data_IF_881386424483
#
_entry.id   IF_881386424483
#
_cell.length_a   1.000
_cell.length_b   1.000
_cell.length_c   1.000
_cell.angle_alpha   90.00
_cell.angle_beta   90.00
_cell.angle_gamma   90.00
#
_symmetry.space_group_name_H-M   'P 1'
#
loop_
_entity.id
_entity.type
_entity.pdbx_description
1 polymer ?
#
# COMPACT_ATOMS: atom_id res chain seq x y z
N UNK A 1 -15.62 6.07 -4.04
CA UNK A 1 -13.79 4.98 -3.66
C UNK A 1 -14.35 4.40 -2.66
N UNK A 2 -13.34 3.32 -2.39
CA UNK A 2 -14.09 2.34 -1.29
C UNK A 2 -12.81 2.61 -0.04
N UNK A 3 -13.18 2.72 1.80
CA UNK A 3 -12.32 3.47 2.45
C UNK A 3 -11.91 2.09 2.83
N UNK A 4 -10.74 2.12 3.28
CA UNK A 4 -10.09 0.77 3.43
C UNK A 4 -9.67 0.80 5.38
N UNK A 5 -9.19 -0.31 5.53
CA UNK A 5 -9.81 -0.50 6.90
C UNK A 5 -8.06 -0.10 7.35
N UNK A 6 -7.17 -0.57 6.65
CA UNK A 6 -5.98 -0.12 7.06
C UNK A 6 -5.59 1.44 7.40
N UNK A 7 -6.25 2.34 6.39
CA UNK A 7 -6.14 3.87 6.92
C UNK A 7 -6.11 4.22 8.48
N UNK A 8 -6.62 3.48 9.50
CA UNK A 8 -6.25 3.71 11.12
C UNK A 8 -5.06 3.01 11.09
N UNK A 9 -4.63 2.00 10.89
CA UNK A 9 -2.92 1.53 10.87
C UNK A 9 -2.23 2.46 10.83
N UNK A 10 -2.54 2.86 9.10
CA UNK A 10 -1.51 3.90 8.61
C UNK A 10 -1.52 5.15 9.17
N UNK A 11 -2.82 5.55 9.93
CA UNK A 11 -2.40 7.04 10.58
C UNK A 11 -1.57 6.76 11.90
N UNK A 12 -1.66 5.81 12.96
CA UNK A 12 -1.00 5.49 13.65
C UNK A 12 0.27 4.98 13.60
N UNK A 13 0.88 4.22 12.93
CA UNK A 13 2.19 4.20 12.08
C UNK A 13 2.58 5.47 11.46
N UNK A 14 1.91 6.52 11.17
CA UNK A 14 2.71 7.67 10.91
C UNK A 14 2.90 8.79 11.95
N UNK A 15 2.39 8.47 12.73
CA UNK A 15 2.06 8.91 13.95
C UNK A 15 3.29 8.37 15.10
N UNK A 16 3.75 7.20 15.03
CA UNK A 16 4.94 6.60 15.57
C UNK A 16 6.49 6.70 14.77
N UNK A 17 5.96 6.72 13.42
CA UNK A 17 7.53 6.41 12.87
C UNK A 17 8.06 7.23 12.05
N UNK A 18 8.75 7.78 11.33
CA UNK A 18 9.38 8.62 10.38
C UNK A 18 9.12 8.33 9.18
N UNK A 19 9.58 6.69 8.99
CA UNK A 19 9.31 6.31 7.79
C UNK A 19 8.06 5.53 7.74
N UNK A 20 7.00 5.22 6.95
CA UNK A 20 6.25 4.13 6.43
C UNK A 20 6.22 3.74 5.43
N UNK A 21 6.57 2.36 5.06
CA UNK A 21 6.52 1.49 3.83
C UNK A 21 4.72 1.36 4.14
N UNK A 22 4.36 1.70 2.75
CA UNK A 22 2.95 0.87 2.16
C UNK A 22 3.56 0.20 1.00
N UNK A 23 3.23 -1.53 1.14
CA UNK A 23 3.53 -2.57 0.15
C UNK A 23 2.56 -2.64 -0.10
N UNK A 24 2.74 -3.94 -1.74
CA UNK A 24 1.69 -4.39 -2.02
C UNK A 24 1.30 -4.36 -3.13
N UNK A 25 0.87 -5.02 -3.76
CA UNK A 25 0.46 -5.48 -5.71
C UNK A 25 -0.07 -4.43 -5.98
N UNK A 26 0.46 -4.12 -7.42
CA UNK A 26 0.29 -2.97 -8.58
C UNK A 26 -1.79 -2.74 -8.61
N UNK A 27 -1.95 -1.73 -8.46
CA UNK A 27 -3.44 -1.58 -8.57
C UNK A 27 -4.38 -2.05 -7.39
N UNK A 28 -4.07 -2.18 -6.25
CA UNK A 28 -4.65 -2.56 -5.33
C UNK A 28 -5.09 -1.11 -4.45
N UNK A 29 -4.73 0.16 -5.02
CA UNK A 29 -5.24 1.62 -4.37
C UNK A 29 -4.17 1.82 -3.80
N UNK A 30 -3.25 1.50 -3.77
CA UNK A 30 -1.87 2.35 -2.76
C UNK A 30 -1.42 3.98 -3.14
N UNK A 31 -1.83 4.22 -4.63
CA UNK A 31 -1.58 5.41 -4.44
C UNK A 31 -2.70 6.52 -4.21
N UNK A 32 -3.97 5.70 -4.34
CA UNK A 32 -5.35 6.50 -3.77
C UNK A 32 -4.71 6.86 -2.27
N UNK A 33 -4.85 5.68 -1.84
CA UNK A 33 -4.47 5.78 -0.39
C UNK A 33 -3.36 6.81 0.10
N UNK A 34 -2.42 6.93 -0.40
CA UNK A 34 -1.71 8.07 -0.42
C UNK A 34 -1.93 9.42 -0.79
N UNK A 35 -2.17 9.34 -1.74
CA UNK A 35 -2.93 11.22 -2.41
C UNK A 35 -3.97 11.47 -1.07
N UNK A 36 -4.90 10.38 -0.39
CA UNK A 36 -5.85 11.18 0.52
C UNK A 36 -4.76 11.60 1.88
N UNK A 37 -3.80 11.08 2.11
CA UNK A 37 -2.76 11.18 3.47
C UNK A 37 -1.66 12.28 3.63
N UNK A 38 -1.50 12.84 1.80
CA UNK A 38 -0.26 13.65 2.01
C UNK A 38 -0.76 14.30 1.10
N UNK A 39 -0.57 15.34 0.83
CA UNK A 39 -0.62 16.42 0.08
C UNK A 39 0.43 16.41 -0.91
N UNK A 40 1.86 16.57 -0.70
CA UNK A 40 3.20 16.16 -1.53
C UNK A 40 3.41 15.19 -1.92
N UNK A 41 2.96 14.73 -3.28
CA UNK A 41 3.09 13.48 -3.62
C UNK A 41 4.13 13.27 -4.92
N UNK A 42 5.35 12.63 -5.16
CA UNK A 42 6.10 12.07 -6.26
C UNK A 42 6.02 10.74 -6.38
N UNK A 43 6.14 10.59 -7.64
CA UNK A 43 6.36 9.17 -8.17
C UNK A 43 7.49 8.84 -9.43
N UNK A 44 8.39 7.98 -8.48
CA UNK A 44 9.11 7.85 -10.01
C UNK A 44 8.73 6.71 -10.78
N UNK A 45 7.67 6.50 -11.31
CA UNK A 45 6.99 6.39 -12.62
C UNK A 45 8.05 7.42 -13.54
N UNK A 46 7.37 8.86 -12.94
CA UNK A 46 8.11 9.65 -13.79
C UNK A 46 9.74 9.23 -13.95
N UNK A 47 9.66 9.46 -15.68
CA UNK A 47 11.55 9.04 -15.83
C UNK A 47 12.61 10.59 -15.56
N UNK A 48 12.16 11.80 -15.55
CA UNK A 48 13.14 12.26 -15.50
C UNK A 48 13.47 12.79 -13.75
N UNK A 49 12.17 13.02 -13.22
CA UNK A 49 12.18 12.52 -11.76
C UNK A 49 12.85 11.18 -10.77
N UNK A 50 12.80 10.27 -11.42
CA UNK A 50 13.88 9.44 -11.02
C UNK A 50 15.39 9.37 -11.70
N UNK A 51 15.25 10.11 -12.99
CA UNK A 51 17.06 10.15 -13.09
C UNK A 51 17.49 10.78 -12.19
N UNK A 52 16.75 12.39 -11.70
CA UNK A 52 17.40 13.42 -11.13
C UNK A 52 17.52 12.49 -9.45
N UNK A 53 16.28 11.96 -9.14
CA UNK A 53 16.66 11.60 -7.83
C UNK A 53 18.03 10.00 -7.46
N UNK A 54 18.48 9.24 -9.08
CA UNK A 54 19.12 8.41 -9.19
C UNK A 54 20.96 9.37 -9.06
N UNK A 55 20.71 10.14 -9.57
CA UNK A 55 21.96 11.01 -10.24
C UNK A 55 22.42 11.62 -9.27
N UNK A 56 21.81 12.64 -8.20
CA UNK A 56 21.62 13.84 -7.23
C UNK A 56 20.80 12.85 -6.19
N UNK A 57 21.42 12.09 -5.00
CA UNK A 57 20.23 11.49 -4.10
C UNK A 57 19.95 12.36 -2.51
N UNK A 58 21.27 13.36 -2.53
CA UNK A 58 21.43 14.30 -1.41
C UNK A 58 20.36 15.09 -1.86
N UNK A 59 20.61 15.84 -3.03
CA UNK A 59 20.42 17.03 -3.53
C UNK A 59 18.92 16.81 -3.43
N UNK A 60 18.14 15.80 -4.07
CA UNK A 60 17.09 15.15 -3.79
C UNK A 60 16.32 15.49 -2.98
N UNK A 61 16.80 14.83 -1.97
CA UNK A 61 16.05 14.80 -0.59
C UNK A 61 16.15 15.67 0.21
N UNK A 62 17.27 16.54 0.16
CA UNK A 62 17.20 17.80 0.94
C UNK A 62 16.82 19.19 -0.10
N UNK A 63 16.08 18.98 -1.00
CA UNK A 63 15.25 19.60 -1.51
C UNK A 63 13.94 19.13 -1.11
N UNK A 64 13.30 18.09 -0.46
CA UNK A 64 12.01 17.65 -0.60
C UNK A 64 11.15 18.81 0.08
N UNK A 65 9.84 18.63 0.12
CA UNK A 65 9.17 19.40 0.81
C UNK A 65 7.80 18.18 2.06
N UNK A 66 8.26 18.27 3.35
CA UNK A 66 7.85 17.27 3.82
C UNK A 66 6.49 17.99 4.99
N UNK A 67 5.60 16.97 4.74
CA UNK A 67 5.32 15.52 4.39
C UNK A 67 5.40 15.34 3.70
N UNK A 68 5.76 14.15 2.97
CA UNK A 68 5.49 13.60 2.00
C UNK A 68 5.71 12.08 1.57
N UNK A 69 5.09 11.62 0.43
CA UNK A 69 4.67 10.32 -0.28
C UNK A 69 5.78 10.02 -1.31
N UNK A 70 6.73 9.14 -1.20
CA UNK A 70 7.64 8.91 -2.40
C UNK A 70 7.12 7.73 -3.29
N UNK A 71 6.43 7.27 -4.29
CA UNK A 71 5.90 6.48 -4.71
C UNK A 71 6.73 5.45 -5.83
N UNK A 72 6.57 3.91 -5.66
CA UNK A 72 7.58 3.38 -6.63
C UNK A 72 9.30 3.29 -6.20
N UNK A 73 9.22 3.26 -4.49
CA UNK A 73 10.28 3.58 -3.95
C UNK A 73 11.73 2.25 -4.97
N UNK A 74 11.09 1.32 -4.83
CA UNK A 74 11.88 0.03 -5.60
C UNK A 74 12.66 0.88 -6.73
N UNK A 75 12.29 1.45 -7.71
CA UNK A 75 13.06 2.23 -8.77
C UNK A 75 13.98 2.92 -8.10
N UNK A 76 14.18 3.87 -6.92
CA UNK A 76 15.39 4.16 -6.59
C UNK A 76 15.64 3.79 -5.18
N UNK A 77 16.07 2.58 -4.84
CA UNK A 77 16.62 2.75 -3.31
C UNK A 77 17.54 3.15 -2.97
N UNK A 78 18.16 3.73 -3.46
CA UNK A 78 20.04 4.33 -3.21
C UNK A 78 19.30 5.70 -2.35
N UNK A 79 18.36 6.28 -2.97
CA UNK A 79 17.87 7.55 -1.53
C UNK A 79 17.07 6.80 -0.40
N UNK A 80 17.15 5.97 0.04
CA UNK A 80 17.08 4.97 1.48
C UNK A 80 17.72 5.57 2.35
N UNK A 81 19.45 5.71 2.24
CA UNK A 81 20.48 6.06 2.91
C UNK A 81 20.66 7.82 3.23
N UNK A 82 19.89 8.69 2.66
CA UNK A 82 19.85 9.78 2.63
C UNK A 82 18.85 10.39 3.24
N UNK A 83 17.96 9.52 3.66
CA UNK A 83 16.30 9.12 4.10
C UNK A 83 16.60 9.10 5.69
N UNK A 84 17.53 8.34 5.78
CA UNK A 84 18.14 7.64 6.99
C UNK A 84 18.86 9.32 8.00
N UNK A 85 19.89 9.43 6.70
CA UNK A 85 21.18 10.84 7.10
C UNK A 85 19.60 11.94 8.34
N UNK A 86 19.02 12.02 6.80
CA UNK A 86 17.74 13.60 7.76
C UNK A 86 17.36 13.03 8.63
N UNK A 87 16.71 11.57 8.48
CA UNK A 87 15.99 11.71 9.97
C UNK A 87 16.87 11.54 11.40
N UNK A 88 18.02 11.12 10.41
CA UNK A 88 19.28 11.14 12.06
C UNK A 88 19.74 12.90 12.27
N UNK A 89 19.51 13.69 11.70
CA UNK A 89 19.63 15.13 11.67
C UNK A 89 18.58 15.65 12.57
N UNK A 90 17.25 15.76 12.02
CA UNK A 90 15.81 15.84 12.52
C UNK A 90 14.63 15.15 12.35
N UNK A 91 14.73 14.40 13.48
CA UNK A 91 13.39 13.39 13.50
C UNK A 91 12.27 14.14 13.62
N UNK A 92 11.64 13.72 12.68
CA UNK A 92 10.10 13.78 13.08
C UNK A 92 8.95 12.68 12.51
N UNK A 93 8.05 12.44 12.88
CA UNK A 93 7.68 10.77 12.52
C UNK A 93 6.14 11.55 11.55
N UNK A 94 6.02 10.55 10.74
CA UNK A 94 5.03 10.92 9.61
C UNK A 94 5.74 11.52 8.27
N UNK A 95 7.07 12.20 8.43
CA UNK A 95 7.45 12.45 7.59
C UNK A 95 7.59 11.75 5.60
N UNK A 96 7.63 10.63 5.88
CA UNK A 96 7.97 9.90 4.83
C UNK A 96 6.81 8.69 4.74
N UNK A 97 6.06 9.18 3.65
CA UNK A 97 5.51 7.91 3.12
C UNK A 97 6.19 7.30 2.23
N UNK A 98 6.46 5.78 1.91
CA UNK A 98 6.95 5.14 0.44
C UNK A 98 5.89 4.30 0.05
N UNK A 99 6.06 3.83 -0.82
CA UNK A 99 5.33 3.19 -1.92
C UNK A 99 5.68 1.98 -2.63
N UNK A 100 5.30 0.92 -2.78
CA UNK A 100 6.09 -0.19 -3.65
C UNK A 100 5.60 -1.32 -4.16
N UNK A 101 5.62 -1.84 -5.14
CA UNK A 101 4.85 -2.93 -5.95
C UNK A 101 6.11 -4.37 -5.52
N UNK A 102 6.74 -4.51 -4.95
CA UNK A 102 7.85 -5.49 -4.59
C UNK A 102 8.45 -5.13 -3.63
N UNK A 103 9.01 -6.33 -3.02
CA UNK A 103 9.46 -6.43 -1.44
C UNK A 103 10.72 -5.91 -1.50
N UNK A 104 10.31 -4.25 -1.39
CA UNK A 104 12.10 -3.35 -1.53
C UNK A 104 12.68 -3.96 -0.12
N UNK A 105 12.41 -4.55 0.21
CA UNK A 105 13.26 -4.84 2.00
C UNK A 105 13.87 -5.96 1.95
N UNK A 106 13.57 -6.80 0.69
CA UNK A 106 13.69 -7.93 0.73
C UNK A 106 15.66 -8.42 0.40
N UNK A 107 15.94 -6.96 -0.21
CA UNK A 107 17.47 -6.66 -0.12
C UNK A 107 17.42 -6.46 1.32
N UNK A 108 18.51 -7.38 1.72
CA UNK A 108 19.34 -6.95 3.10
C UNK A 108 19.72 -5.88 3.25
N UNK A 109 20.42 -4.63 2.27
CA UNK A 109 20.82 -3.77 2.31
C UNK A 109 20.11 -2.48 2.33
N UNK A 110 18.97 -2.64 2.13
CA UNK A 110 17.67 -1.58 2.16
C UNK A 110 17.17 -2.16 3.71
N UNK A 111 16.81 -2.88 3.64
CA UNK A 111 16.20 -2.81 5.72
C UNK A 111 16.68 -2.70 6.51
N UNK A 112 18.37 -2.61 6.30
CA UNK A 112 19.63 -2.17 7.47
C UNK A 112 19.76 -0.64 7.87
N UNK A 113 19.57 -0.41 6.82
CA UNK A 113 19.52 1.65 6.30
C UNK A 113 18.62 2.37 7.08
N UNK A 114 17.38 1.41 6.97
CA UNK A 114 16.10 2.02 7.74
C UNK A 114 15.70 1.38 9.45
N UNK A 115 16.60 0.66 9.74
CA UNK A 115 16.09 0.08 11.00
C UNK A 115 15.72 0.78 12.19
N UNK A 116 14.36 0.35 13.12
CA UNK A 116 14.53 1.48 13.85
C UNK A 116 13.34 2.65 13.32
N UNK A 117 13.90 2.83 12.15
CA UNK A 117 12.88 4.19 11.45
C UNK A 117 11.87 3.72 10.78
N UNK A 118 11.88 2.55 9.86
CA UNK A 118 10.62 2.26 9.20
C UNK A 118 9.91 1.48 9.59
N UNK A 119 8.89 1.29 9.43
CA UNK A 119 7.51 0.40 9.71
C UNK A 119 6.89 0.24 8.44
N UNK A 120 6.89 -1.17 8.49
CA UNK A 120 6.31 -1.23 6.89
C UNK A 120 4.76 -1.76 7.14
N UNK A 121 3.63 -1.44 6.14
CA UNK A 121 2.47 -2.17 6.38
C UNK A 121 2.20 -2.84 4.92
N UNK A 122 1.35 -3.72 4.90
CA UNK A 122 1.37 -4.59 3.30
C UNK A 122 -0.27 -4.20 3.46
N UNK A 123 -0.48 -3.64 2.30
CA UNK A 123 -1.79 -3.56 1.49
C UNK A 123 -2.55 -4.43 0.80
N UNK A 124 -3.24 -5.08 1.07
CA UNK A 124 -3.66 -6.23 0.27
C UNK A 124 -5.08 -6.00 -0.74
N UNK A 125 -5.35 -6.72 -1.74
CA UNK A 125 -6.80 -6.04 -1.87
C UNK A 125 -8.04 -5.69 -1.29
N UNK A 126 -9.18 -5.88 -1.85
CA UNK A 126 -10.19 -5.14 -0.82
C UNK A 126 -10.62 -6.61 -0.21
N UNK A 127 -11.04 -6.65 1.35
CA UNK A 127 -11.49 -7.74 2.35
C UNK A 127 -13.08 -7.40 1.86
N UNK A 128 -13.44 -8.66 1.59
CA UNK A 128 -15.26 -8.66 2.15
C UNK A 128 -15.89 -7.43 2.64
N UNK A 129 -15.56 -7.48 3.77
CA UNK A 129 -15.88 -5.88 4.59
C UNK A 129 -16.28 -5.15 3.45
N UNK A 130 -14.90 -4.79 3.57
CA UNK A 130 -14.40 -3.21 2.33
C UNK A 130 -15.52 -2.97 0.97
N UNK A 131 -15.70 -4.14 0.67
CA UNK A 131 -16.22 -4.73 -1.05
C UNK A 131 -17.80 -3.82 -0.08
N UNK A 132 -18.42 -4.69 1.32
CA UNK A 132 -19.40 -4.34 1.36
C UNK A 132 -19.95 -2.54 2.12
N UNK A 133 -18.70 -1.53 1.94
CA UNK A 133 -18.74 -0.81 2.94
C UNK A 133 -18.80 -0.54 4.00
N UNK A 134 -18.01 -1.70 4.50
CA UNK A 134 -18.38 -2.12 6.49
C UNK A 134 -16.71 -2.48 6.96
N UNK A 135 -15.23 -1.23 6.26
CA UNK A 135 -14.42 -1.02 7.24
C UNK A 135 -13.87 -0.61 7.74
N UNK A 136 -15.06 -0.45 8.99
CA UNK A 136 -15.00 -0.47 10.38
C UNK A 136 -15.66 -1.36 11.29
N UNK A 137 -16.04 -2.81 10.40
CA UNK A 137 -16.40 -3.64 11.13
C UNK A 137 -15.26 -4.63 11.84
N UNK A 138 -15.00 -4.60 12.85
CA UNK A 138 -14.14 -5.63 13.65
C UNK A 138 -14.85 -6.92 13.90
N UNK A 139 -15.19 -8.14 12.61
CA UNK A 139 -15.44 -9.03 12.68
C UNK A 139 -14.90 -10.15 13.97
N UNK A 140 -13.60 -10.32 13.85
CA UNK A 140 -13.05 -10.89 15.41
C UNK A 140 -13.65 -10.63 16.75
N UNK A 141 -13.39 -9.43 16.93
CA UNK A 141 -14.79 -8.90 17.76
C UNK A 141 -15.66 -9.40 18.37
N UNK A 142 -16.69 -9.26 17.25
CA UNK A 142 -17.54 -9.85 17.36
C UNK A 142 -17.91 -11.56 17.62
N UNK A 143 -16.94 -11.99 16.66
CA UNK A 143 -16.64 -13.32 16.78
C UNK A 143 -16.50 -14.10 18.32
N UNK A 144 -15.20 -13.50 18.89
CA UNK A 144 -15.01 -13.18 20.14
C UNK A 144 -16.39 -12.95 21.63
N UNK A 145 -16.93 -11.82 21.19
CA UNK A 145 -18.17 -11.27 22.03
C UNK A 145 -19.03 -11.90 21.49
N UNK A 146 -19.56 -13.06 21.19
CA UNK A 146 -20.58 -13.69 20.15
C UNK A 146 -21.68 -13.06 20.17
N UNK A 147 -21.27 -11.45 19.35
CA UNK A 147 -22.03 -10.62 18.61
C UNK A 147 -22.49 -11.21 17.37
N UNK A 148 -23.28 -12.12 16.97
CA UNK A 148 -23.48 -12.57 15.55
C UNK A 148 -25.02 -13.62 15.74
N UNK A 149 -25.90 -13.15 14.29
CA UNK A 149 -26.69 -14.34 14.11
C UNK A 149 -26.01 -14.94 13.55
N UNK A 150 -26.11 -16.18 13.22
CA UNK A 150 -26.27 -17.07 12.71
C UNK A 150 -27.81 -17.13 11.30
N UNK A 151 -27.54 -16.74 10.70
CA UNK A 151 -28.52 -17.44 9.59
C UNK A 151 -28.14 -18.50 8.64
N UNK A 152 -29.35 -19.35 8.53
CA UNK A 152 -29.24 -20.33 8.06
C UNK A 152 -29.49 -19.69 6.17
N UNK A 153 -28.87 -19.64 5.76
CA UNK A 153 -28.81 -18.95 4.68
C UNK A 153 -28.12 -19.40 3.35
N UNK A 154 -27.95 -19.70 2.63
CA UNK A 154 -27.43 -21.08 1.41
C UNK A 154 -26.51 -19.61 0.74
N UNK A 155 -25.32 -19.27 1.38
CA UNK A 155 -24.51 -18.83 0.88
C UNK A 155 -23.50 -18.52 -0.39
N UNK A 156 -23.45 -19.88 -0.66
CA UNK A 156 -22.63 -20.78 -1.50
C UNK A 156 -22.23 -20.15 -3.16
N UNK A 157 -23.24 -19.39 -3.97
CA UNK A 157 -23.47 -18.31 -4.56
C UNK A 157 -22.63 -16.97 -4.71
N UNK A 158 -23.02 -16.58 -3.60
CA UNK A 158 -22.26 -15.21 -3.19
C UNK A 158 -20.79 -15.46 -2.75
N UNK A 159 -20.40 -16.66 -2.29
CA UNK A 159 -18.89 -17.15 -1.53
C UNK A 159 -18.24 -17.08 -3.44
N UNK A 160 -19.07 -18.32 -3.83
CA UNK A 160 -17.97 -18.61 -5.45
C UNK A 160 -18.24 -17.33 -6.04
N UNK A 161 -19.02 -16.23 -6.26
CA UNK A 161 -19.05 -14.95 -7.05
C UNK A 161 -17.61 -14.34 -6.24
N UNK A 162 -17.76 -13.88 -5.17
CA UNK A 162 -16.56 -13.21 -4.23
C UNK A 162 -15.51 -14.01 -4.40
N UNK A 163 -14.88 -15.14 -4.55
CA UNK A 163 -14.06 -15.64 -5.28
C UNK A 163 -13.81 -14.96 -6.63
N UNK A 164 -14.33 -15.50 -7.29
CA UNK A 164 -14.34 -15.21 -9.08
C UNK A 164 -13.90 -13.77 -9.07
N UNK A 165 -14.66 -12.99 -8.48
CA UNK A 165 -14.16 -11.20 -8.45
C UNK A 165 -13.08 -10.56 -7.79
N UNK A 166 -12.61 -11.72 -6.57
CA UNK A 166 -11.54 -11.26 -5.96
C UNK A 166 -11.56 -9.58 -5.37
N UNK A 167 -10.63 -9.41 -4.85
CA UNK A 167 -10.49 -8.15 -4.24
C UNK A 167 -10.00 -6.95 -4.63
N UNK A 168 -9.40 -7.03 -5.99
CA UNK A 168 -9.13 -6.13 -7.06
C UNK A 168 -10.21 -4.87 -6.88
N UNK A 169 -9.71 -3.50 -6.60
CA UNK A 169 -10.83 -2.36 -6.75
C UNK A 169 -11.16 -2.83 -8.30
N UNK A 170 -10.82 -2.20 -9.41
CA UNK A 170 -10.95 -2.04 -10.73
C UNK A 170 -11.85 -3.30 -11.00
N UNK A 171 -11.90 -4.31 -10.89
CA UNK A 171 -12.34 -5.71 -11.38
C UNK A 171 -14.01 -5.72 -11.14
N UNK A 172 -14.08 -4.91 -9.77
CA UNK A 172 -15.48 -4.63 -9.31
C UNK A 172 -15.96 -4.13 -10.32
N UNK A 173 -15.48 -3.15 -11.07
CA UNK A 173 -16.50 -2.14 -12.35
C UNK A 173 -16.85 -3.13 -13.57
N UNK A 174 -15.91 -4.51 -14.01
CA UNK A 174 -16.28 -5.15 -14.88
C UNK A 174 -17.42 -6.21 -15.30
N UNK A 175 -17.43 -6.55 -16.09
CA UNK A 175 -19.04 -8.15 -15.75
C UNK A 175 -18.26 -8.81 -17.64
N UNK A 176 -18.80 -10.33 -17.38
CA UNK A 176 -18.52 -11.21 -18.52
C UNK A 176 -16.92 -11.05 -18.66
N UNK A 177 -16.74 -10.84 -20.04
CA UNK A 177 -15.59 -10.60 -20.47
C UNK A 177 -14.68 -10.13 -20.55
N UNK A 178 -14.90 -8.83 -19.99
CA UNK A 178 -14.11 -7.44 -19.56
C UNK A 178 -13.41 -7.92 -18.64
N UNK A 179 -14.17 -8.97 -17.38
CA UNK A 179 -13.22 -9.46 -16.21
C UNK A 179 -12.37 -10.82 -16.70
N UNK A 180 -12.79 -11.23 -17.79
CA UNK A 180 -11.66 -12.26 -18.49
C UNK A 180 -10.58 -11.91 -18.84
N UNK A 181 -10.75 -10.57 -19.94
CA UNK A 181 -9.37 -9.69 -20.45
C UNK A 181 -9.01 -9.15 -19.13
N UNK A 182 -9.30 -8.65 -18.62
CA UNK A 182 -8.31 -7.81 -17.63
C UNK A 182 -7.13 -9.58 -16.59
N UNK A 183 -8.33 -10.34 -16.38
CA UNK A 183 -7.16 -11.23 -15.55
C UNK A 183 -6.15 -11.79 -16.82
N UNK A 184 -6.39 -11.69 -17.79
CA UNK A 184 -5.14 -12.25 -18.88
C UNK A 184 -4.50 -11.18 -19.39
N UNK A 185 -4.77 -10.19 -18.79
CA UNK A 185 -3.76 -8.93 -19.24
C UNK A 185 -2.04 -9.02 -18.28
N UNK A 186 -1.72 -10.02 -17.11
CA UNK A 186 -0.68 -10.35 -17.07
C UNK A 186 -0.48 -9.21 -15.75
N UNK A 187 -1.40 -8.83 -14.88
CA UNK A 187 -1.43 -7.96 -13.59
C UNK A 187 -1.01 -9.26 -12.65
N UNK A 188 -1.44 -10.16 -12.47
CA UNK A 188 -1.52 -11.28 -11.63
C UNK A 188 -0.42 -12.55 -13.05
N UNK A 189 0.91 -11.88 -12.28
CA UNK A 189 1.92 -12.61 -13.07
C UNK A 189 1.51 -14.37 -12.44
N UNK A 190 0.71 -15.41 -12.91
CA UNK A 190 1.08 -16.89 -12.63
C UNK A 190 2.59 -16.93 -12.24
N UNK A 191 2.88 -16.69 -10.50
CA UNK A 191 3.87 -17.28 -10.48
C UNK A 191 4.24 -18.68 -10.92
N UNK A 192 4.59 -19.26 -12.04
CA UNK A 192 5.03 -20.61 -12.25
C UNK A 192 5.13 -22.01 -11.34
N UNK A 193 3.76 -22.78 -11.27
CA UNK A 193 4.16 -24.32 -11.28
C UNK A 193 5.33 -24.91 -11.96
#
# INVERSE_FOLDING_TARGET
>A
MKKRTIETILKTALETFPVVLLNGSRQIGKSTLALNNFKNYLTFDDGELRLYAKENPKGFIKNLELPICLDEIQKVPSILEYIKIQIDTNRKNGNYLLTGSSNILDHKDSKDTLAGRLCELKLYPLSCKEKNDKSNENIIEKLLNKDFKLAKKDYSENVIQNIIDGGYPEILNFKGLQKELWFKSGLIKKNGV
#
